data_IF_004607239157
#
_entry.id   IF_004607239157
#
_cell.length_a   1.000
_cell.length_b   1.000
_cell.length_c   1.000
_cell.angle_alpha   90.00
_cell.angle_beta   90.00
_cell.angle_gamma   90.00
#
_symmetry.space_group_name_H-M   'P 1'
#
loop_
_entity.id
_entity.type
_entity.pdbx_description
1 polymer ?
#
# COMPACT_ATOMS: atom_id res chain seq x y z
N UNK A 1 13.13 -6.81 -11.65
CA UNK A 1 13.63 -5.45 -12.06
C UNK A 1 13.03 -4.14 -12.16
N UNK A 2 11.55 -3.72 -12.37
CA UNK A 2 10.82 -2.50 -12.37
C UNK A 2 10.57 -2.69 -10.52
N UNK A 3 10.02 -3.04 -9.93
CA UNK A 3 9.50 -3.67 -8.60
C UNK A 3 10.78 -3.09 -7.55
N UNK A 4 12.28 -3.72 -7.80
CA UNK A 4 13.31 -3.92 -6.84
C UNK A 4 13.39 -2.45 -7.05
N UNK A 5 13.77 -1.99 -8.18
CA UNK A 5 13.61 -0.11 -8.45
C UNK A 5 12.66 0.84 -7.76
N UNK A 6 11.78 0.52 -7.79
CA UNK A 6 10.59 1.09 -7.11
C UNK A 6 10.50 1.12 -5.67
N UNK A 7 11.29 0.09 -5.21
CA UNK A 7 11.25 -0.36 -3.36
C UNK A 7 12.75 0.78 -3.12
N UNK A 8 13.51 1.15 -4.05
CA UNK A 8 14.75 1.61 -3.77
C UNK A 8 14.53 3.18 -4.01
N UNK A 9 13.45 3.70 -4.49
CA UNK A 9 13.30 5.37 -5.04
C UNK A 9 11.83 5.26 -5.21
N UNK A 10 10.91 5.28 -4.55
CA UNK A 10 9.76 5.09 -4.27
C UNK A 10 9.08 6.78 -4.67
N UNK A 11 9.93 7.72 -4.20
CA UNK A 11 9.44 9.19 -4.91
C UNK A 11 9.37 9.22 -6.10
N UNK A 12 10.36 8.60 -6.98
CA UNK A 12 10.10 8.89 -8.49
C UNK A 12 8.85 8.21 -8.70
N UNK A 13 8.16 7.35 -8.12
CA UNK A 13 7.14 6.74 -8.77
C UNK A 13 5.74 7.81 -8.48
N UNK A 14 5.91 8.61 -7.81
CA UNK A 14 4.95 9.56 -7.35
C UNK A 14 4.42 10.06 -8.16
N UNK A 15 2.85 9.81 -8.12
CA UNK A 15 1.75 10.09 -9.60
C UNK A 15 1.67 9.10 -10.55
N UNK A 16 2.53 8.05 -10.44
CA UNK A 16 2.68 6.99 -11.66
C UNK A 16 1.36 5.60 -11.19
N UNK A 17 1.25 5.42 -11.79
CA UNK A 17 0.38 3.51 -11.88
C UNK A 17 1.45 2.72 -12.02
N UNK A 18 1.55 2.10 -10.82
CA UNK A 18 2.38 1.06 -10.64
C UNK A 18 1.86 -0.09 -10.52
N UNK A 19 2.44 -1.44 -10.76
CA UNK A 19 1.92 -2.80 -10.40
C UNK A 19 2.94 -3.74 -9.91
N UNK A 20 2.64 -3.64 -8.20
CA UNK A 20 3.69 -4.27 -7.62
C UNK A 20 2.94 -5.49 -6.71
N UNK A 21 3.95 -7.22 -7.05
CA UNK A 21 4.26 -8.14 -6.19
C UNK A 21 4.76 -8.49 -4.84
N UNK A 22 3.85 -8.31 -3.78
CA UNK A 22 4.47 -8.35 -2.53
C UNK A 22 3.55 -8.98 -1.15
N UNK A 23 4.55 -9.37 -0.29
CA UNK A 23 4.08 -10.09 1.14
C UNK A 23 3.52 -9.11 1.52
N UNK A 24 1.89 -9.54 2.51
CA UNK A 24 0.99 -8.72 3.24
C UNK A 24 2.14 -8.44 4.44
N UNK A 25 2.32 -7.50 4.75
CA UNK A 25 3.29 -7.32 6.21
C UNK A 25 2.53 -7.03 7.55
N UNK A 26 1.54 -6.25 7.28
CA UNK A 26 0.48 -5.75 8.52
C UNK A 26 -0.83 -5.53 8.32
N UNK A 27 -1.89 -6.26 8.37
CA UNK A 27 -3.52 -5.98 7.55
C UNK A 27 -3.77 -4.58 8.92
N UNK A 28 -3.98 -3.44 8.48
CA UNK A 28 -4.22 -2.13 9.30
C UNK A 28 -5.97 -2.34 9.72
N UNK A 29 -6.69 -2.76 8.38
CA UNK A 29 -8.19 -3.11 8.42
C UNK A 29 -8.75 -3.16 7.06
N UNK A 30 -9.88 -3.65 6.79
CA UNK A 30 -10.28 -3.94 5.61
C UNK A 30 -10.54 -3.31 4.36
N UNK A 31 -9.95 -2.07 4.39
CA UNK A 31 -9.78 -0.84 3.27
C UNK A 31 -7.77 -1.09 3.37
N UNK A 32 -6.97 -1.48 4.06
CA UNK A 32 -5.60 -0.93 4.27
C UNK A 32 -4.83 -1.90 4.88
N UNK A 33 -3.72 -2.04 3.97
CA UNK A 33 -2.64 -3.06 5.12
C UNK A 33 -1.46 -2.38 4.30
N UNK A 34 -0.18 -2.99 4.31
CA UNK A 34 0.81 -2.81 4.55
C UNK A 34 1.75 -3.47 3.64
N UNK A 35 3.27 -3.56 3.18
CA UNK A 35 3.56 -4.18 2.00
C UNK A 35 4.86 -3.95 2.43
N UNK A 36 5.68 -5.42 3.15
CA UNK A 36 6.88 -5.45 3.23
C UNK A 36 7.74 -5.25 2.02
N UNK A 37 8.57 -4.08 1.71
CA UNK A 37 9.52 -4.52 1.55
C UNK A 37 10.29 -6.07 1.93
N UNK A 38 10.86 -6.89 1.09
CA UNK A 38 11.64 -8.51 1.72
C UNK A 38 12.26 -8.28 3.00
N UNK A 39 12.29 -9.32 3.97
CA UNK A 39 13.15 -9.15 4.73
C UNK A 39 14.34 -9.11 4.75
N UNK A 40 15.33 -9.07 3.68
CA UNK A 40 16.59 -8.75 3.08
C UNK A 40 16.71 -7.42 2.87
N UNK A 41 15.44 -6.67 2.24
CA UNK A 41 15.52 -5.40 2.29
C UNK A 41 15.70 -4.27 3.12
N UNK A 42 16.56 -3.45 3.45
CA UNK A 42 16.52 -2.38 4.57
C UNK A 42 15.54 -1.48 3.87
N UNK A 43 14.44 -1.58 2.90
CA UNK A 43 13.02 -0.62 2.59
C UNK A 43 12.09 -0.92 3.67
N UNK A 44 11.61 0.60 3.77
CA UNK A 44 10.21 0.88 4.65
C UNK A 44 9.35 0.42 3.99
N UNK A 45 8.47 -0.28 4.75
CA UNK A 45 6.95 -0.51 4.72
C UNK A 45 6.16 0.17 3.96
N UNK A 46 5.14 -0.16 2.60
CA UNK A 46 4.49 0.62 2.12
C UNK A 46 2.92 0.65 2.58
N UNK A 47 2.59 1.92 2.71
CA UNK A 47 1.25 1.65 3.17
C UNK A 47 0.13 1.78 1.71
N UNK A 48 -0.67 0.70 1.47
CA UNK A 48 -1.53 0.43 0.50
C UNK A 48 -2.75 0.99 1.17
N UNK A 49 -3.90 1.66 0.23
CA UNK A 49 -5.14 1.72 1.10
C UNK A 49 -5.80 1.65 -0.61
N UNK A 50 -7.18 1.55 -0.42
CA UNK A 50 -8.48 1.07 -0.86
C UNK A 50 -9.72 1.78 -0.59
N UNK A 51 -10.74 2.04 -1.48
CA UNK A 51 -11.62 2.14 -1.55
C UNK A 51 -12.83 1.21 -1.25
N UNK A 52 -11.98 -0.28 -1.93
CA UNK A 52 -13.19 -1.21 -1.95
C UNK A 52 -12.49 -1.90 -0.77
N UNK A 53 -12.96 -3.24 -0.40
CA UNK A 53 -12.66 -3.77 0.80
C UNK A 53 -11.95 -5.00 0.44
N UNK A 54 -10.54 -4.92 0.91
CA UNK A 54 -8.94 -6.12 0.51
C UNK A 54 -9.41 -7.08 1.46
N UNK A 55 -10.23 -8.58 0.82
CA UNK A 55 -9.50 -9.91 1.47
C UNK A 55 -8.01 -10.75 1.86
N UNK A 56 -7.09 -10.28 2.54
CA UNK A 56 -5.85 -10.05 2.35
C UNK A 56 -5.34 -10.66 3.79
N UNK A 57 -4.64 -11.37 3.91
CA UNK A 57 -4.23 -12.12 5.21
C UNK A 57 -2.62 -11.63 5.56
N UNK A 58 -2.07 -11.75 6.59
CA UNK A 58 -0.58 -11.74 6.75
C UNK A 58 0.31 -12.39 6.41
N UNK A 59 1.03 -12.15 5.37
CA UNK A 59 2.18 -12.67 4.90
C UNK A 59 1.81 -13.60 3.77
N UNK A 60 0.79 -13.42 3.10
CA UNK A 60 0.19 -13.67 1.90
C UNK A 60 0.46 -12.68 0.46
N UNK A 61 1.05 -12.95 -0.59
CA UNK A 61 1.81 -12.48 -1.18
C UNK A 61 0.34 -12.24 -1.87
N UNK A 62 0.35 -10.58 -2.83
CA UNK A 62 -0.67 -10.37 -3.59
C UNK A 62 -0.07 -9.21 -4.92
N UNK A 63 -0.92 -8.96 -5.47
CA UNK A 63 -0.24 -8.33 -6.73
C UNK A 63 -1.18 -6.70 -6.61
N UNK A 64 -0.73 -5.45 -6.15
CA UNK A 64 -1.35 -4.30 -6.03
C UNK A 64 -0.98 -3.50 -7.47
N UNK A 65 -2.06 -3.44 -7.87
CA UNK A 65 -2.13 -1.88 -8.69
C UNK A 65 -2.40 -0.78 -8.35
N UNK A 66 -2.23 0.24 -8.37
CA UNK A 66 -2.33 1.81 -7.68
C UNK A 66 -1.50 2.52 -7.72
N UNK A 67 -2.45 3.93 -7.90
CA UNK A 67 -1.07 5.15 -8.05
C UNK A 67 -0.43 5.30 -6.96
N UNK A 68 0.88 5.63 -7.12
CA UNK A 68 2.11 6.11 -5.65
C UNK A 68 1.45 7.29 -5.59
N UNK A 69 1.52 7.69 -4.10
CA UNK A 69 1.23 9.05 -3.62
C UNK A 69 2.33 9.47 -2.94
N UNK A 70 2.34 10.51 -1.98
CA UNK A 70 3.69 11.01 -0.97
C UNK A 70 2.42 12.28 0.19
N UNK A 71 3.30 12.68 1.26
CA UNK A 71 2.48 13.65 2.12
C UNK A 71 1.25 12.56 2.81
N UNK A 72 1.51 11.31 2.78
CA UNK A 72 -0.25 10.93 3.23
C UNK A 72 -0.91 11.31 4.44
N UNK A 73 -2.31 11.68 4.32
CA UNK A 73 -3.25 12.82 5.24
C UNK A 73 -4.39 11.22 5.41
N UNK A 74 -4.34 10.47 6.50
CA UNK A 74 -5.96 9.87 6.45
C UNK A 74 -6.80 10.58 6.09
N UNK A 75 -7.14 12.19 7.28
CA UNK A 75 -8.39 12.51 6.56
C UNK A 75 -9.00 13.47 5.30
N UNK A 76 -7.75 13.40 4.48
CA UNK A 76 -8.23 13.65 2.98
C UNK A 76 -8.71 12.09 2.28
N UNK A 77 -7.60 11.61 2.36
CA UNK A 77 -7.74 9.96 1.78
C UNK A 77 -8.81 9.45 2.32
N UNK A 78 -9.58 9.65 3.34
CA UNK A 78 -10.77 9.15 3.87
C UNK A 78 -11.87 9.93 3.06
N UNK A 79 -11.86 10.92 2.53
CA UNK A 79 -12.61 11.96 2.01
C UNK A 79 -12.82 11.52 0.81
N UNK A 80 -11.67 11.54 -0.05
CA UNK A 80 -11.46 10.71 -1.04
C UNK A 80 -12.05 9.44 -1.98
N UNK A 81 -11.74 8.38 -0.95
CA UNK A 81 -12.08 7.34 -1.18
C UNK A 81 -13.56 7.13 -0.56
N UNK A 82 -14.46 8.03 0.08
CA UNK A 82 -15.57 7.64 0.65
C UNK A 82 -15.52 6.73 1.94
N UNK A 83 -14.80 6.97 2.67
CA UNK A 83 -14.48 5.26 3.89
C UNK A 83 -14.25 6.19 5.00
N UNK A 84 -14.74 5.24 5.68
CA UNK A 84 -14.60 5.84 7.87
C UNK A 84 -13.44 4.76 8.20
N UNK A 85 -12.06 5.64 8.13
CA UNK A 85 -11.03 4.63 8.93
C UNK A 85 -10.95 5.26 10.28
N UNK A 86 -10.09 4.53 11.22
CA UNK A 86 -9.69 4.76 12.64
C UNK A 86 -8.45 5.58 12.39
N UNK A 87 -8.47 6.76 12.61
CA UNK A 87 -7.34 7.53 12.83
C UNK A 87 -6.01 7.50 13.23
N UNK A 88 -6.10 6.65 14.69
CA UNK A 88 -4.58 6.07 15.55
C UNK A 88 -3.67 5.14 14.89
N UNK A 89 -4.50 4.29 13.79
CA UNK A 89 -4.06 3.25 13.00
C UNK A 89 -2.99 3.87 12.09
N UNK A 90 -3.10 5.34 11.25
CA UNK A 90 -2.27 6.22 10.72
C UNK A 90 -1.27 7.04 11.12
N UNK A 91 -1.21 6.77 12.56
CA UNK A 91 -0.43 8.16 12.85
C UNK A 91 1.31 8.50 12.69
N UNK A 92 1.59 6.77 12.40
CA UNK A 92 2.95 6.55 12.13
C UNK A 92 3.16 6.70 10.30
N UNK A 93 2.15 7.04 9.74
CA UNK A 93 1.91 7.28 8.03
C UNK A 93 2.16 8.44 7.61
N UNK A 94 1.65 9.23 8.53
CA UNK A 94 2.01 10.85 8.22
C UNK A 94 2.71 11.48 7.36
N UNK A 95 2.67 12.17 6.43
CA UNK A 95 3.54 12.45 5.99
C UNK A 95 4.07 11.34 4.64
N UNK A 96 4.02 10.09 4.94
CA UNK A 96 4.74 9.12 3.91
C UNK A 96 4.22 8.52 2.56
N UNK A 97 4.97 8.01 1.90
CA UNK A 97 4.62 7.57 0.50
C UNK A 97 3.49 6.16 1.04
N UNK A 98 2.64 6.39 -0.07
CA UNK A 98 1.23 5.33 -0.03
C UNK A 98 1.24 4.87 -1.52
N UNK A 99 0.45 3.89 -1.55
CA UNK A 99 -0.55 3.46 -2.80
C UNK A 99 -1.85 3.69 -2.75
N UNK A 100 -2.74 4.16 -3.57
CA UNK A 100 -4.04 4.58 -3.54
C UNK A 100 -4.26 3.08 -4.72
N UNK A 101 -4.45 1.80 -3.91
CA UNK A 101 -5.02 0.33 -5.25
C UNK A 101 -6.59 0.94 -5.39
N UNK A 102 -6.38 0.51 -7.18
CA UNK A 102 -7.02 0.58 -7.70
C UNK A 102 -7.66 -0.68 -7.86
N UNK A 103 -6.33 -1.90 -8.14
CA UNK A 103 -6.98 -3.68 -7.90
C UNK A 103 -6.34 -4.31 -6.71
N UNK A 104 -6.54 -5.05 -6.37
CA UNK A 104 -5.43 -6.31 -5.46
C UNK A 104 -6.20 -7.78 -5.65
N UNK A 105 -5.02 -8.14 -6.32
CA UNK A 105 -5.03 -9.75 -6.95
C UNK A 105 -4.48 -10.60 -5.59
N UNK A 106 -4.92 -11.45 -5.15
CA UNK A 106 -5.10 -12.05 -3.93
C UNK A 106 -4.83 -13.81 -5.09
N UNK A 107 -4.65 -14.03 -6.03
CA UNK A 107 -4.81 -14.98 -6.76
C UNK A 107 -3.32 -15.43 -7.91
N UNK A 108 -2.76 -14.15 -7.29
CA UNK A 108 -0.80 -14.30 -7.89
C UNK A 108 -0.43 -15.81 -7.19
N UNK A 109 -0.92 -17.22 -6.65
CA UNK A 109 -0.64 -17.85 -6.26
C UNK A 109 -1.78 -19.01 -6.65
N UNK A 110 -1.94 -19.47 -8.02
CA UNK A 110 -2.51 -20.74 -8.48
C UNK A 110 -2.45 -20.92 -9.09
#
# INVERSE_FOLDING_TARGET
MQETAFWRDVDRWVGEEVTLSADVNEVLNQHSFTLAGTPESDVDELLVVSAATTNVEEGETVQVTGTVKAGFNAEAVKKDLGVNWNDPLYKDWVDEHYIVASSVDTTVNG
#
